data_IF_515969425348
#
_entry.id   IF_515969425348
#
_cell.length_a   1.000
_cell.length_b   1.000
_cell.length_c   1.000
_cell.angle_alpha   90.00
_cell.angle_beta   90.00
_cell.angle_gamma   90.00
#
_symmetry.space_group_name_H-M   'P 1'
#
loop_
_entity.id
_entity.type
_entity.pdbx_description
1 polymer ?
#
# COMPACT_ATOMS: atom_id res chain seq x y z
N UNK A 1 16.80 2.87 3.64
CA UNK A 1 16.95 3.08 5.53
C UNK A 1 15.25 2.75 5.48
N UNK A 2 14.96 2.52 7.24
CA UNK A 2 13.46 2.08 7.51
C UNK A 2 12.50 3.06 6.75
N UNK A 3 12.63 4.34 6.28
CA UNK A 3 11.59 5.17 5.81
C UNK A 3 11.50 5.21 3.90
N UNK A 4 12.61 4.96 3.85
CA UNK A 4 11.91 4.02 1.99
C UNK A 4 11.44 3.12 2.36
N UNK A 5 11.88 1.98 3.17
CA UNK A 5 10.87 0.76 3.25
C UNK A 5 9.51 0.90 3.87
N UNK A 6 8.67 1.86 4.63
CA UNK A 6 7.94 2.26 4.86
C UNK A 6 7.35 2.97 3.56
N UNK A 7 7.83 3.98 3.06
CA UNK A 7 7.19 4.21 2.08
C UNK A 7 6.94 3.49 0.78
N UNK A 8 8.27 2.65 0.40
CA UNK A 8 7.56 1.62 -0.52
C UNK A 8 5.98 0.64 0.01
N UNK A 9 6.46 0.29 1.37
CA UNK A 9 5.68 -0.61 1.44
C UNK A 9 4.09 -0.61 1.89
N UNK A 10 4.04 1.11 2.07
CA UNK A 10 2.48 1.83 2.07
C UNK A 10 2.03 2.20 0.46
N UNK A 11 3.04 2.24 -0.30
CA UNK A 11 2.61 3.13 -1.92
C UNK A 11 2.93 1.94 -2.93
N UNK A 12 3.89 1.12 -2.52
CA UNK A 12 3.93 0.44 -4.02
C UNK A 12 4.22 -0.51 -4.25
N UNK A 13 3.95 -1.64 -2.50
CA UNK A 13 3.71 -3.11 -2.74
C UNK A 13 2.21 -3.58 -2.80
N UNK A 14 1.91 -3.76 -3.80
CA UNK A 14 0.74 -4.59 -4.36
C UNK A 14 -0.21 -5.79 -3.10
N UNK A 15 -0.97 -6.04 -2.62
CA UNK A 15 -1.39 -7.03 -1.76
C UNK A 15 -2.38 -8.11 -1.99
N UNK A 16 -1.97 -8.93 -2.27
CA UNK A 16 -3.68 -10.41 -2.63
C UNK A 16 -4.55 -9.80 -1.94
N UNK A 17 -4.75 -9.89 -0.20
CA UNK A 17 -5.54 -9.35 0.55
C UNK A 17 -6.34 -8.24 0.42
N UNK A 18 -5.71 -7.55 -0.24
CA UNK A 18 -6.13 -6.10 -0.84
C UNK A 18 -6.50 -5.72 -1.97
N UNK A 19 -6.81 -7.07 -2.53
CA UNK A 19 -7.68 -7.26 -4.01
C UNK A 19 -6.62 -6.80 -4.97
N UNK A 20 -5.62 -6.97 -4.98
CA UNK A 20 -4.08 -6.34 -5.63
C UNK A 20 -3.93 -4.52 -5.70
N UNK A 21 -4.19 -4.31 -4.71
CA UNK A 21 -3.82 -2.94 -4.61
C UNK A 21 -2.75 -2.85 -3.24
N UNK A 22 -2.06 -1.71 -3.25
CA UNK A 22 -1.34 -0.66 -2.26
C UNK A 22 -1.87 -0.80 -1.31
N UNK A 23 -1.84 -0.58 0.36
CA UNK A 23 -2.15 0.32 1.39
C UNK A 23 -3.42 1.32 1.26
N UNK A 24 -2.54 2.38 0.61
CA UNK A 24 -2.86 3.72 0.15
C UNK A 24 -4.31 3.61 -0.76
N UNK A 25 -3.96 2.84 -1.73
CA UNK A 25 -5.44 2.63 -2.61
C UNK A 25 -6.22 2.13 -1.88
N UNK A 26 -6.06 0.91 -1.60
CA UNK A 26 -7.17 0.29 -0.69
C UNK A 26 -7.90 1.24 0.38
N UNK A 27 -7.54 2.01 1.06
CA UNK A 27 -7.66 3.38 2.23
C UNK A 27 -8.55 4.07 0.84
N UNK A 28 -8.12 4.44 -0.18
CA UNK A 28 -8.89 5.37 -0.57
C UNK A 28 -9.94 4.99 -1.54
N UNK A 29 -10.35 4.04 -2.05
CA UNK A 29 -11.30 3.10 -2.40
C UNK A 29 -12.50 3.55 -1.28
N UNK A 30 -12.37 3.06 -0.02
CA UNK A 30 -13.28 2.75 0.93
C UNK A 30 -13.88 4.44 1.64
N UNK A 31 -13.22 5.61 0.69
CA UNK A 31 -13.61 7.10 0.73
C UNK A 31 -14.62 7.27 -0.19
#
# INVERSE_FOLDING_TARGET
>A
DINDYIEFYNTQRYQTKLNSLTPEEYRNQAA
#
